data_IF_878026963574
#
_entry.id   IF_878026963574
#
_cell.length_a   1.000
_cell.length_b   1.000
_cell.length_c   1.000
_cell.angle_alpha   90.00
_cell.angle_beta   90.00
_cell.angle_gamma   90.00
#
_symmetry.space_group_name_H-M   'P 1'
#
loop_
_entity.id
_entity.type
_entity.pdbx_description
1 polymer ?
#
# COMPACT_ATOMS: atom_id res chain seq x y z
N UNK A 1 10.14 -12.86 5.38
CA UNK A 1 10.04 -13.70 4.58
C UNK A 1 11.25 -14.04 3.63
N UNK A 2 11.87 -14.70 2.54
CA UNK A 2 12.88 -14.69 1.21
C UNK A 2 12.12 -14.89 0.37
N UNK A 3 11.99 -14.27 -0.61
CA UNK A 3 11.07 -14.94 -2.06
C UNK A 3 12.23 -15.49 -3.03
N UNK A 4 12.33 -16.63 -3.38
CA UNK A 4 13.04 -16.86 -4.28
C UNK A 4 13.94 -16.61 -5.11
N UNK A 5 12.84 -15.73 -6.07
CA UNK A 5 13.61 -14.67 -7.30
C UNK A 5 13.95 -13.18 -6.54
N UNK A 6 14.03 -13.18 -4.95
CA UNK A 6 14.69 -11.84 -4.63
C UNK A 6 15.97 -11.55 -4.93
N UNK A 7 16.18 -9.97 -5.74
CA UNK A 7 17.27 -9.56 -5.71
C UNK A 7 18.08 -8.71 -4.66
N UNK A 8 19.49 -8.44 -4.35
CA UNK A 8 19.78 -8.52 -3.12
C UNK A 8 19.24 -7.08 -2.79
N UNK A 9 19.00 -6.38 -3.61
CA UNK A 9 18.43 -4.63 -3.28
C UNK A 9 16.37 -4.57 -3.68
N UNK A 10 15.78 -5.71 -3.66
CA UNK A 10 14.53 -5.88 -3.53
C UNK A 10 14.05 -5.45 -2.66
N UNK A 11 13.98 -6.03 -1.30
CA UNK A 11 13.23 -5.86 -0.08
C UNK A 11 14.03 -6.74 0.54
N UNK A 12 13.51 -5.73 2.32
CA UNK A 12 14.04 -6.71 3.85
C UNK A 12 15.59 -6.75 4.08
N UNK A 13 16.55 -6.28 3.22
CA UNK A 13 17.74 -6.75 3.65
C UNK A 13 18.13 -7.64 3.55
N UNK A 14 17.48 -8.63 2.43
CA UNK A 14 18.12 -10.32 2.54
C UNK A 14 17.27 -10.71 3.35
N UNK A 15 16.21 -10.20 4.39
CA UNK A 15 15.47 -11.26 5.55
C UNK A 15 16.79 -10.58 6.46
N UNK A 16 16.93 -9.52 6.65
CA UNK A 16 17.33 -8.96 7.76
C UNK A 16 16.34 -8.22 8.47
N UNK A 17 15.57 -7.77 7.57
CA UNK A 17 14.63 -6.89 8.02
C UNK A 17 12.95 -7.89 8.62
N UNK A 18 12.60 -7.64 9.70
CA UNK A 18 11.58 -8.45 10.25
C UNK A 18 10.36 -7.78 10.17
N UNK A 19 9.60 -7.61 9.32
CA UNK A 19 8.61 -6.57 9.48
C UNK A 19 7.56 -7.21 10.56
N UNK A 20 6.94 -5.67 11.50
CA UNK A 20 6.31 -6.18 11.95
C UNK A 20 4.68 -6.86 11.55
N UNK A 21 3.50 -7.78 12.00
CA UNK A 21 2.36 -8.48 11.46
C UNK A 21 1.46 -7.39 11.05
N UNK A 22 1.03 -7.30 9.57
CA UNK A 22 -0.23 -6.19 9.25
C UNK A 22 -1.36 -6.20 10.02
N UNK A 23 -1.30 -4.75 10.71
CA UNK A 23 -2.59 -4.55 11.58
C UNK A 23 -3.51 -4.47 10.95
N UNK A 24 -4.53 -5.19 11.21
CA UNK A 24 -6.19 -5.07 10.57
C UNK A 24 -6.26 -4.16 10.18
N UNK A 25 -7.44 -4.05 9.05
CA UNK A 25 -7.59 -3.01 8.69
C UNK A 25 -8.93 -3.03 9.52
N UNK A 26 -8.97 -1.37 9.97
CA UNK A 26 -10.71 -0.67 10.79
C UNK A 26 -11.67 -1.04 9.99
N UNK A 27 -12.75 -1.66 11.10
CA UNK A 27 -14.13 -2.30 10.55
C UNK A 27 -14.26 -1.87 9.57
N UNK A 28 -14.29 -0.06 9.44
CA UNK A 28 -15.39 1.11 8.86
C UNK A 28 -15.18 0.80 7.46
N UNK A 29 -13.80 0.73 7.30
CA UNK A 29 -12.74 0.44 6.05
C UNK A 29 -13.18 -0.32 5.21
N UNK A 30 -12.75 -2.00 6.22
CA UNK A 30 -13.31 -3.21 5.85
C UNK A 30 -14.78 -3.13 4.75
N UNK A 31 -15.65 -2.50 5.40
CA UNK A 31 -16.99 -3.00 5.38
C UNK A 31 -17.04 -1.53 4.02
N UNK A 32 -16.57 -0.49 4.04
CA UNK A 32 -16.66 -0.19 2.38
C UNK A 32 -16.51 -0.85 1.45
N UNK A 33 -15.37 -2.22 1.81
CA UNK A 33 -14.91 -3.02 0.86
C UNK A 33 -16.16 -4.35 0.21
N UNK A 34 -16.89 -4.01 1.32
CA UNK A 34 -17.85 -5.70 1.06
C UNK A 34 -18.83 -5.67 0.06
N UNK A 35 -19.47 -4.50 -0.78
CA UNK A 35 -21.25 -3.78 -1.44
C UNK A 35 -22.08 -4.13 -0.76
N UNK A 36 -22.13 -4.48 0.79
CA UNK A 36 -23.08 -4.97 1.55
C UNK A 36 -24.37 -3.70 1.72
N UNK A 37 -23.69 -2.69 1.55
CA UNK A 37 -24.48 -1.47 2.49
C UNK A 37 -24.27 -0.40 0.94
N UNK A 38 -25.44 0.42 0.83
CA UNK A 38 -25.85 1.61 0.12
C UNK A 38 -24.13 2.29 -0.15
N UNK A 39 -23.48 3.14 1.08
CA UNK A 39 -22.32 3.54 1.23
C UNK A 39 -21.15 2.78 0.45
N UNK A 40 -21.08 1.65 0.78
CA UNK A 40 -20.19 0.79 0.21
C UNK A 40 -20.05 0.50 -0.73
N UNK A 41 -21.59 0.47 -1.27
CA UNK A 41 -21.52 0.68 -3.09
C UNK A 41 -21.22 1.76 -4.00
N UNK A 42 -21.42 2.49 -3.10
CA UNK A 42 -21.42 4.01 -3.74
C UNK A 42 -19.81 4.06 -3.68
N UNK A 43 -19.02 3.60 -2.77
CA UNK A 43 -17.36 3.99 -2.74
C UNK A 43 -17.02 2.97 -3.56
N UNK A 44 -17.04 1.96 -4.37
CA UNK A 44 -16.80 1.13 -4.63
C UNK A 44 -16.69 1.84 -5.93
N UNK A 45 -18.24 1.93 -6.47
CA UNK A 45 -18.59 2.86 -7.38
C UNK A 45 -17.68 3.91 -8.31
N UNK A 46 -17.10 4.92 -6.97
CA UNK A 46 -16.15 5.74 -7.08
C UNK A 46 -14.82 5.92 -6.83
N UNK A 47 -14.27 4.54 -5.63
CA UNK A 47 -12.83 4.29 -5.11
C UNK A 47 -11.97 4.88 -6.10
N UNK A 48 -12.04 5.07 -7.89
CA UNK A 48 -10.86 6.18 -8.54
C UNK A 48 -10.57 7.52 -7.66
N UNK A 49 -12.17 7.69 -7.73
CA UNK A 49 -12.18 9.68 -7.08
C UNK A 49 -11.68 9.86 -6.00
N UNK A 50 -12.57 8.73 -5.27
CA UNK A 50 -11.89 9.13 -3.48
C UNK A 50 -10.16 8.63 -3.27
N UNK A 51 -9.73 7.62 -3.90
CA UNK A 51 -8.00 7.32 -3.92
C UNK A 51 -7.72 8.77 -4.87
N UNK A 52 -7.89 9.63 -5.84
CA UNK A 52 -7.56 10.31 -6.88
C UNK A 52 -7.40 11.63 -5.05
N UNK A 53 -8.62 11.90 -4.89
CA UNK A 53 -8.97 13.28 -4.19
C UNK A 53 -7.70 12.74 -2.73
N UNK A 54 -7.45 11.69 -2.48
CA UNK A 54 -6.10 11.70 -1.53
C UNK A 54 -4.96 11.21 -2.14
N UNK A 55 -4.62 11.43 -3.20
CA UNK A 55 -3.36 11.75 -4.21
C UNK A 55 -2.36 13.06 -3.58
N UNK A 56 -2.06 13.01 -2.23
CA UNK A 56 -1.24 13.91 -2.28
C UNK A 56 -0.05 12.59 -0.82
N UNK A 57 0.75 11.77 -1.96
CA UNK A 57 1.56 10.98 -1.47
C UNK A 57 3.28 11.75 -1.37
N UNK A 58 3.81 11.74 -0.58
CA UNK A 58 4.97 12.23 -0.59
C UNK A 58 5.92 13.29 -1.51
N UNK A 59 6.23 14.67 -1.32
CA UNK A 59 7.43 15.04 -1.59
C UNK A 59 8.85 13.77 -1.10
N UNK A 60 9.51 13.98 -2.31
CA UNK A 60 11.00 13.22 -2.45
C UNK A 60 11.24 11.23 -2.55
N UNK A 61 11.37 11.03 -3.80
CA UNK A 61 12.40 10.04 -4.09
C UNK A 61 13.26 11.01 -5.19
N UNK A 62 13.74 11.48 -4.26
CA UNK A 62 15.50 11.95 -5.15
C UNK A 62 16.27 10.55 -5.50
N UNK A 63 16.19 10.54 -7.31
CA UNK A 63 17.44 9.49 -7.19
C UNK A 63 18.46 10.15 -7.10
N UNK A 64 18.75 10.18 -5.94
CA UNK A 64 20.36 9.74 -6.03
C UNK A 64 21.18 9.10 -6.90
N UNK A 65 21.33 9.60 -8.09
CA UNK A 65 22.22 8.90 -9.41
C UNK A 65 23.52 8.85 -8.56
N UNK A 66 23.84 7.78 -8.39
CA UNK A 66 25.47 7.91 -7.94
C UNK A 66 26.38 7.56 -9.20
N UNK A 67 26.41 8.91 -9.79
CA UNK A 67 27.68 9.48 -10.60
C UNK A 67 29.00 8.69 -9.46
N UNK A 68 29.57 8.00 -9.84
CA UNK A 68 30.88 7.78 -9.25
C UNK A 68 31.57 6.35 -10.28
#
# INVERSE_FOLDING_TARGET
MKYPAETPGLCCANGKVLLDDLQETPDHLRNLLLGQSPDSKNFMRNIRAYNSAFQMTSFGHERSHPGG
#
